data_IF_346056321186
#
_entry.id   IF_346056321186
#
_cell.length_a   1.000
_cell.length_b   1.000
_cell.length_c   1.000
_cell.angle_alpha   90.00
_cell.angle_beta   90.00
_cell.angle_gamma   90.00
#
_symmetry.space_group_name_H-M   'P 1'
#
loop_
_entity.id
_entity.type
_entity.pdbx_description
1 polymer ?
#
# COMPACT_ATOMS: atom_id res chain seq x y z
N UNK A 1 -22.83 41.91 -6.58
CA UNK A 1 -23.38 40.92 -6.73
C UNK A 1 -22.48 40.21 -6.96
N UNK A 2 -22.03 39.05 -5.63
CA UNK A 2 -20.89 38.04 -5.14
C UNK A 2 -21.89 36.77 -4.42
N UNK A 3 -21.61 35.95 -5.46
CA UNK A 3 -22.29 34.64 -5.25
C UNK A 3 -20.98 34.14 -3.94
N UNK A 4 -21.11 33.07 -3.26
CA UNK A 4 -20.20 32.02 -2.74
C UNK A 4 -20.61 30.86 -3.37
N UNK A 5 -19.74 30.45 -4.15
CA UNK A 5 -19.53 28.99 -4.48
C UNK A 5 -19.35 28.39 -3.51
N UNK A 6 -20.37 27.68 -2.82
CA UNK A 6 -19.67 26.41 -1.83
C UNK A 6 -19.70 25.59 -2.78
N UNK A 7 -18.37 25.37 -2.84
CA UNK A 7 -17.70 23.55 -3.37
C UNK A 7 -17.17 22.76 -2.29
N UNK A 8 -18.38 22.17 -1.43
CA UNK A 8 -18.40 20.61 -0.61
C UNK A 8 -17.56 19.83 -1.87
N UNK A 9 -16.42 19.61 -1.65
CA UNK A 9 -16.03 18.68 -2.38
C UNK A 9 -15.83 17.69 -1.05
N UNK A 10 -16.56 16.53 -1.15
CA UNK A 10 -16.49 15.37 -0.67
C UNK A 10 -15.23 14.40 -1.08
N UNK A 11 -14.13 14.34 -0.74
CA UNK A 11 -12.67 13.84 -1.09
C UNK A 11 -13.62 12.34 -0.42
N UNK A 12 -14.26 11.70 -0.99
CA UNK A 12 -14.20 10.28 -1.14
C UNK A 12 -12.80 9.47 -1.49
N UNK A 13 -11.93 9.49 -0.67
CA UNK A 13 -10.97 8.58 -1.41
C UNK A 13 -11.28 7.34 -0.51
N UNK A 14 -11.82 6.06 -1.30
CA UNK A 14 -11.86 5.08 -1.24
C UNK A 14 -10.47 4.39 -0.73
N UNK A 15 -10.46 4.04 0.40
CA UNK A 15 -8.67 3.14 0.79
C UNK A 15 -9.68 2.02 0.30
N UNK A 16 -9.31 1.52 -0.59
CA UNK A 16 -10.02 -0.02 -1.33
C UNK A 16 -9.37 -0.81 -0.14
N UNK A 17 -10.40 -1.55 0.94
CA UNK A 17 -10.12 -2.77 1.86
C UNK A 17 -9.56 -3.82 0.94
N UNK A 18 -8.85 -4.26 0.22
CA UNK A 18 -8.62 -5.34 -0.40
C UNK A 18 -7.75 -5.95 0.53
N UNK A 19 -8.30 -6.73 1.11
CA UNK A 19 -7.60 -7.91 2.28
C UNK A 19 -6.92 -8.65 0.93
N UNK A 20 -5.50 -8.84 1.44
CA UNK A 20 -4.23 -9.83 1.05
C UNK A 20 -2.82 -9.58 1.69
N UNK A 21 -3.55 -9.79 3.54
CA UNK A 21 -2.64 -10.23 4.25
C UNK A 21 -2.51 -11.84 4.28
N UNK A 22 -1.58 -12.04 4.14
CA UNK A 22 -0.93 -13.77 4.43
C UNK A 22 -1.69 -14.84 3.67
N UNK A 23 -1.93 -14.84 2.67
CA UNK A 23 -1.81 -15.95 1.59
C UNK A 23 -0.18 -16.73 1.70
N UNK A 24 -0.45 -17.39 2.32
CA UNK A 24 1.33 -18.10 2.66
C UNK A 24 1.56 -18.62 1.00
N UNK A 25 2.55 -17.61 0.81
CA UNK A 25 3.06 -18.18 -0.78
C UNK A 25 4.07 -19.63 -0.62
N UNK A 26 3.81 -20.69 -1.23
CA UNK A 26 4.71 -21.91 -0.82
C UNK A 26 5.12 -22.36 -1.93
N UNK A 27 6.57 -22.87 -2.11
CA UNK A 27 6.74 -23.51 -3.12
C UNK A 27 6.73 -25.02 -2.42
N UNK A 28 6.09 -26.03 -3.05
CA UNK A 28 6.19 -27.29 -2.94
C UNK A 28 7.57 -28.07 -2.90
N UNK A 29 8.35 -28.87 -1.79
CA UNK A 29 9.42 -29.68 -1.58
C UNK A 29 8.84 -31.17 -2.58
N UNK A 30 10.07 -31.19 -3.42
CA UNK A 30 9.54 -32.77 -3.75
C UNK A 30 10.64 -33.92 -2.82
N UNK A 31 9.25 -35.00 -2.44
CA UNK A 31 9.24 -35.49 -1.62
C UNK A 31 8.87 -35.65 -0.01
N UNK A 32 8.25 -34.29 0.62
CA UNK A 32 7.47 -34.21 1.56
C UNK A 32 6.40 -34.56 0.82
N UNK A 33 5.79 -35.87 1.52
CA UNK A 33 4.46 -36.19 1.57
C UNK A 33 3.25 -35.55 1.59
N UNK A 34 3.12 -34.22 0.87
CA UNK A 34 2.07 -33.21 1.39
C UNK A 34 2.01 -32.82 -0.08
N UNK A 35 1.37 -33.25 -1.20
CA UNK A 35 0.26 -32.72 -2.13
C UNK A 35 0.57 -33.24 -3.60
N UNK A 36 -0.34 -33.70 -4.42
CA UNK A 36 0.63 -33.39 -5.86
C UNK A 36 0.69 -32.72 -6.16
N UNK A 37 2.00 -32.18 -6.48
CA UNK A 37 2.52 -31.39 -6.73
C UNK A 37 2.00 -31.11 -8.40
N UNK A 38 2.09 -29.67 -8.93
CA UNK A 38 0.92 -29.73 -10.41
C UNK A 38 2.89 -29.58 -10.87
N UNK A 39 3.09 -30.36 -12.44
CA UNK A 39 3.52 -30.21 -13.47
C UNK A 39 5.04 -30.90 -13.73
N UNK A 40 5.86 -30.35 -14.38
CA UNK A 40 7.23 -31.07 -14.44
C UNK A 40 8.00 -30.27 -12.63
N UNK A 41 8.69 -31.15 -12.37
CA UNK A 41 9.75 -30.39 -11.23
C UNK A 41 10.33 -28.85 -11.83
N UNK A 42 10.68 -27.96 -11.05
CA UNK A 42 11.22 -26.68 -11.31
C UNK A 42 13.03 -27.09 -11.56
N UNK A 43 13.80 -26.80 -12.39
CA UNK A 43 14.94 -26.45 -12.66
C UNK A 43 15.54 -26.06 -11.91
N UNK A 44 16.90 -25.93 -11.61
CA UNK A 44 17.61 -24.98 -10.59
C UNK A 44 16.96 -23.56 -11.08
N UNK A 45 17.20 -23.16 -12.20
CA UNK A 45 17.42 -21.82 -12.89
C UNK A 45 15.41 -21.22 -12.69
N UNK A 46 14.76 -22.36 -12.77
CA UNK A 46 13.25 -21.75 -12.33
C UNK A 46 13.24 -21.46 -10.99
N UNK A 47 13.71 -22.68 -10.00
CA UNK A 47 13.92 -22.34 -8.70
C UNK A 47 14.25 -21.25 -8.26
N UNK A 48 15.57 -20.68 -8.75
CA UNK A 48 16.00 -19.66 -8.30
C UNK A 48 15.01 -18.46 -8.84
N UNK A 49 14.21 -18.04 -9.52
CA UNK A 49 13.49 -17.59 -10.15
C UNK A 49 12.61 -17.20 -9.18
N UNK A 50 12.00 -18.27 -9.10
CA UNK A 50 10.95 -18.50 -7.45
C UNK A 50 11.04 -18.17 -6.39
N UNK A 51 12.08 -17.87 -5.94
CA UNK A 51 12.78 -17.59 -4.52
C UNK A 51 12.95 -16.34 -4.61
N UNK A 52 13.29 -15.72 -6.03
CA UNK A 52 13.71 -14.58 -6.09
C UNK A 52 12.75 -13.93 -6.04
N UNK A 53 11.26 -13.70 -6.84
CA UNK A 53 9.21 -13.30 -6.79
C UNK A 53 9.25 -13.62 -5.52
N UNK A 54 9.39 -14.87 -4.45
CA UNK A 54 9.09 -14.77 -3.27
C UNK A 54 9.67 -13.46 -2.22
N UNK A 55 11.07 -13.82 -2.36
CA UNK A 55 12.17 -12.81 -1.83
C UNK A 55 11.04 -11.05 -1.68
N UNK A 56 10.60 -10.72 -3.07
CA UNK A 56 10.21 -9.73 -3.45
C UNK A 56 9.00 -9.59 -2.91
N UNK A 57 8.46 -10.60 -3.09
CA UNK A 57 6.81 -10.29 -2.22
C UNK A 57 6.79 -10.15 -0.66
N UNK A 58 7.60 -11.27 -0.18
CA UNK A 58 7.87 -10.63 1.22
C UNK A 58 8.32 -9.40 1.86
N UNK A 59 9.73 -9.22 1.04
CA UNK A 59 10.15 -7.90 1.88
C UNK A 59 8.99 -6.35 1.19
N UNK A 60 8.00 -6.75 0.13
CA UNK A 60 7.13 -5.54 -0.16
C UNK A 60 6.34 -5.57 0.62
N UNK A 61 5.98 -7.05 0.92
CA UNK A 61 4.50 -6.62 2.44
C UNK A 61 5.01 -6.22 2.99
N UNK A 62 6.17 -6.58 4.18
CA UNK A 62 6.49 -6.39 5.34
C UNK A 62 6.76 -4.98 5.52
N UNK A 63 6.88 -3.89 4.27
CA UNK A 63 6.92 -2.51 4.53
C UNK A 63 5.90 -1.98 4.11
N UNK A 64 5.07 -2.08 3.47
CA UNK A 64 3.09 -2.05 2.73
C UNK A 64 2.80 -2.03 4.13
N UNK A 65 2.74 -3.20 5.06
CA UNK A 65 2.18 -2.47 6.70
C UNK A 65 2.33 -1.56 7.50
N UNK A 66 3.41 -1.25 7.32
CA UNK A 66 3.52 -0.05 8.44
C UNK A 66 3.22 1.48 7.20
N UNK A 67 3.72 1.39 6.58
CA UNK A 67 3.36 2.78 5.88
C UNK A 67 1.66 2.93 5.43
N UNK A 68 1.08 1.96 4.97
CA UNK A 68 -0.45 1.91 5.52
C UNK A 68 -0.86 2.23 6.44
N UNK A 69 -0.25 1.93 8.03
CA UNK A 69 -0.83 2.67 9.17
C UNK A 69 -0.32 4.01 9.54
N UNK A 70 0.63 4.53 8.19
CA UNK A 70 0.93 5.74 8.28
C UNK A 70 -0.09 6.62 7.87
N UNK A 71 0.10 6.77 6.51
CA UNK A 71 -0.89 6.84 5.95
C UNK A 71 -2.97 7.08 6.37
N UNK A 72 -3.14 5.97 7.09
CA UNK A 72 -4.30 5.92 7.97
C UNK A 72 -4.36 6.99 8.89
N UNK A 73 -3.39 7.18 9.85
CA UNK A 73 -3.29 8.12 10.81
C UNK A 73 -2.97 9.50 10.22
N UNK A 74 -1.89 9.35 8.89
CA UNK A 74 -2.10 10.73 8.57
C UNK A 74 -3.68 11.36 7.93
N UNK A 75 -4.31 10.24 7.00
CA UNK A 75 -5.37 10.85 6.82
C UNK A 75 -6.67 11.36 7.87
N UNK A 76 -6.40 11.08 9.24
CA UNK A 76 -7.31 10.93 10.07
C UNK A 76 -6.68 12.27 11.06
N UNK A 77 -5.37 12.30 10.65
CA UNK A 77 -5.52 13.74 11.88
C UNK A 77 -5.89 14.76 10.58
N UNK A 78 -5.86 14.54 8.62
CA UNK A 78 -5.91 15.55 8.05
C UNK A 78 -8.16 15.99 7.72
N UNK A 79 -8.71 15.17 8.32
CA UNK A 79 -10.30 14.37 8.61
C UNK A 79 -10.54 15.71 9.75
N UNK A 80 -9.35 15.08 11.14
CA UNK A 80 -9.70 15.62 12.44
C UNK A 80 -9.46 17.55 11.94
N UNK A 81 -8.33 18.18 11.08
CA UNK A 81 -7.90 19.38 10.81
C UNK A 81 -9.00 20.18 10.18
N UNK A 82 -9.85 19.30 9.54
CA UNK A 82 -11.08 19.42 8.76
C UNK A 82 -12.16 20.22 9.51
N UNK A 83 -12.28 19.36 10.45
CA UNK A 83 -13.59 19.88 11.56
C UNK A 83 -13.42 20.58 12.31
N UNK A 84 -11.68 20.75 13.00
CA UNK A 84 -11.26 22.29 13.71
C UNK A 84 -11.23 23.13 12.84
N UNK A 85 -11.11 23.68 11.81
CA UNK A 85 -11.25 24.71 10.68
C UNK A 85 -12.49 25.01 10.58
N UNK A 86 -13.25 24.13 10.23
CA UNK A 86 -15.09 24.12 10.11
C UNK A 86 -15.67 24.70 11.30
N UNK A 87 -15.09 24.00 12.23
CA UNK A 87 -15.69 24.59 13.92
C UNK A 87 -14.94 26.31 14.12
N UNK A 88 -13.50 26.01 13.85
CA UNK A 88 -13.08 27.92 13.72
C UNK A 88 -14.06 28.78 12.96
N UNK A 89 -14.41 28.28 11.40
CA UNK A 89 -14.51 29.31 10.59
C UNK A 89 -16.53 30.06 11.15
N UNK A 90 -16.90 29.01 11.68
CA UNK A 90 -18.58 29.09 12.33
C UNK A 90 -18.79 29.62 13.99
N UNK A 91 -17.51 29.82 14.09
CA UNK A 91 -16.67 30.95 15.56
C UNK A 91 -16.02 32.64 14.81
N UNK A 92 -15.67 32.47 13.96
CA UNK A 92 -15.28 33.40 13.21
C UNK A 92 -15.79 34.95 13.48
N UNK A 93 -14.93 35.70 14.14
CA UNK A 93 -15.35 36.90 14.16
C UNK A 93 -15.09 37.82 12.78
N UNK A 94 -16.00 37.96 11.61
CA UNK A 94 -15.29 38.54 10.05
C UNK A 94 -15.10 39.69 10.29
N UNK A 95 -15.12 40.50 11.36
CA UNK A 95 -14.96 42.00 11.24
C UNK A 95 -13.32 42.12 11.67
N UNK A 96 -12.87 41.30 12.28
CA UNK A 96 -11.30 40.58 12.92
C UNK A 96 -10.07 40.66 11.49
N UNK A 97 -9.73 41.19 11.03
CA UNK A 97 -9.03 40.85 9.89
C UNK A 97 -7.92 40.35 10.52
N UNK A 98 -7.00 39.98 11.43
CA UNK A 98 -6.15 38.71 11.87
C UNK A 98 -6.76 37.34 12.07
N UNK A 99 -7.65 37.59 12.51
CA UNK A 99 -8.11 36.42 12.77
C UNK A 99 -8.49 35.45 11.33
N UNK A 100 -9.05 36.34 10.19
CA UNK A 100 -9.69 35.69 9.15
C UNK A 100 -8.05 35.07 8.32
N UNK A 101 -7.22 36.02 8.69
CA UNK A 101 -5.90 36.08 7.99
C UNK A 101 -5.62 34.68 8.73
N UNK A 102 -5.20 34.22 9.47
CA UNK A 102 -5.12 33.20 10.65
C UNK A 102 -6.07 31.88 9.89
N UNK A 103 -7.23 32.20 10.25
CA UNK A 103 -7.95 31.11 9.31
C UNK A 103 -7.50 30.66 7.76
N UNK A 104 -7.24 31.60 7.29
CA UNK A 104 -7.11 30.95 5.76
C UNK A 104 -5.63 30.87 5.54
N UNK A 105 -4.59 31.55 6.54
CA UNK A 105 -3.52 30.65 6.57
C UNK A 105 -3.32 28.86 6.75
N UNK A 106 -4.25 28.57 7.70
CA UNK A 106 -4.34 27.13 8.50
C UNK A 106 -5.05 26.58 7.46
N UNK A 107 -6.06 26.86 6.92
CA UNK A 107 -6.52 25.94 5.42
C UNK A 107 -5.45 25.88 4.13
N UNK A 108 -5.24 27.11 4.04
CA UNK A 108 -3.87 26.57 3.08
C UNK A 108 -3.00 25.85 3.04
N UNK A 109 -2.71 25.67 4.81
CA UNK A 109 -1.86 24.47 5.21
C UNK A 109 -2.11 23.42 4.91
N UNK A 110 -3.44 23.19 5.21
CA UNK A 110 -4.19 21.75 5.28
C UNK A 110 -4.56 21.20 3.69
N UNK A 111 -4.82 22.55 2.91
CA UNK A 111 -4.89 22.12 1.39
C UNK A 111 -3.41 21.39 1.07
N UNK A 112 -2.62 21.87 1.22
CA UNK A 112 -1.00 21.46 0.91
C UNK A 112 -0.85 19.90 1.34
N UNK A 113 -1.01 20.09 2.79
CA UNK A 113 -1.01 18.39 3.51
C UNK A 113 -1.81 17.43 2.71
N UNK A 114 -3.33 18.00 2.19
CA UNK A 114 -3.81 17.06 1.39
C UNK A 114 -3.27 16.54 0.26
N UNK A 115 -2.61 17.86 -0.66
CA UNK A 115 -1.70 17.63 -2.17
C UNK A 115 -0.90 16.28 -1.38
N UNK A 116 -0.19 16.96 -0.74
CA UNK A 116 1.17 15.65 -0.50
C UNK A 116 0.68 14.42 0.00
N UNK A 117 -0.53 14.42 0.58
CA UNK A 117 -0.78 13.07 1.03
C UNK A 117 -1.32 12.61 -0.09
N UNK A 118 -2.22 12.83 -1.00
CA UNK A 118 -2.58 12.71 -1.85
C UNK A 118 -1.18 11.70 -3.87
N UNK A 119 0.23 12.52 -3.17
CA UNK A 119 1.25 12.31 -3.92
C UNK A 119 1.18 10.47 -3.29
N UNK A 120 1.43 10.98 -1.82
CA UNK A 120 1.97 9.52 -1.46
C UNK A 120 1.00 8.52 -1.55
N UNK A 121 -0.16 8.91 -1.29
CA UNK A 121 -1.13 7.84 -1.71
C UNK A 121 -1.56 7.26 -3.01
N UNK A 122 -0.97 7.86 -4.28
CA UNK A 122 -0.75 7.47 -5.16
C UNK A 122 0.40 6.50 -5.15
N UNK A 123 1.59 7.23 -4.76
CA UNK A 123 2.98 6.53 -4.95
C UNK A 123 2.62 4.81 -4.08
N UNK A 124 1.97 4.93 -2.88
CA UNK A 124 1.78 3.83 -2.13
C UNK A 124 0.74 2.78 -3.33
N UNK A 125 -0.32 3.43 -4.07
CA UNK A 125 -1.01 2.89 -4.19
C UNK A 125 -0.43 1.62 -5.55
N UNK A 126 0.43 2.61 -6.53
CA UNK A 126 1.64 2.32 -7.30
C UNK A 126 2.28 0.99 -6.90
N UNK A 127 2.74 0.62 -6.05
CA UNK A 127 3.74 0.05 -5.35
C UNK A 127 2.68 -1.42 -4.83
N UNK A 128 1.61 -0.75 -4.50
CA UNK A 128 0.28 -2.09 -3.93
C UNK A 128 -0.03 -3.27 -5.12
N UNK A 129 0.28 -2.43 -6.69
CA UNK A 129 0.05 -2.97 -7.76
C UNK A 129 0.98 -3.57 -8.26
N UNK A 130 1.87 -3.25 -7.73
CA UNK A 130 3.19 -3.69 -8.31
C UNK A 130 3.80 -5.41 -7.62
N UNK A 131 2.93 -5.19 -5.87
CA UNK A 131 3.08 -6.09 -5.45
C UNK A 131 2.33 -7.30 -5.80
N UNK A 132 0.95 -6.99 -6.10
CA UNK A 132 0.16 -7.89 -6.66
C UNK A 132 0.40 -8.27 -7.72
N UNK A 133 0.97 -7.83 -9.12
CA UNK A 133 1.42 -8.41 -9.79
C UNK A 133 2.50 -9.34 -9.64
N UNK A 134 3.67 -9.20 -8.93
CA UNK A 134 4.15 -10.30 -8.48
C UNK A 134 3.57 -11.26 -7.55
N UNK A 135 2.96 -10.86 -6.74
CA UNK A 135 1.75 -12.10 -6.45
C UNK A 135 1.21 -12.70 -7.35
N UNK A 136 0.99 -12.48 -8.53
CA UNK A 136 0.29 -12.92 -9.81
C UNK A 136 1.07 -13.73 -10.50
N UNK A 137 2.51 -13.74 -10.77
CA UNK A 137 3.33 -14.13 -11.06
C UNK A 137 4.04 -14.94 -10.69
N UNK A 138 3.96 -15.10 -9.20
CA UNK A 138 4.30 -16.24 -8.68
C UNK A 138 3.32 -17.65 -8.08
N UNK A 139 2.07 -16.77 -8.29
CA UNK A 139 0.71 -18.04 -8.04
C UNK A 139 0.59 -18.77 -9.62
N UNK A 140 1.34 -17.90 -10.45
CA UNK A 140 0.73 -18.78 -11.97
C UNK A 140 2.27 -19.47 -12.25
N UNK A 141 3.35 -18.89 -12.21
CA UNK A 141 4.76 -19.85 -12.01
C UNK A 141 5.80 -20.89 -11.33
N UNK A 142 4.99 -20.71 -10.01
CA UNK A 142 5.69 -20.93 -9.14
C UNK A 142 4.83 -21.64 -7.28
N UNK A 143 3.91 -21.53 -7.76
CA UNK A 143 2.70 -21.78 -6.48
C UNK A 143 2.27 -23.52 -7.18
N UNK A 144 2.65 -24.54 -6.12
CA UNK A 144 2.13 -25.40 -5.74
C UNK A 144 3.04 -26.41 -6.74
N UNK A 145 4.49 -25.85 -7.40
CA UNK A 145 5.41 -26.63 -8.04
C UNK A 145 6.23 -27.07 -7.13
N UNK A 146 7.19 -28.01 -7.83
CA UNK A 146 7.99 -29.08 -6.86
C UNK A 146 9.04 -28.91 -7.15
N UNK A 147 9.79 -29.14 -6.58
CA UNK A 147 11.85 -28.86 -6.77
C UNK A 147 12.24 -30.08 -6.27
N UNK A 148 13.74 -29.77 -6.83
CA UNK A 148 14.81 -31.00 -6.30
C UNK A 148 15.53 -30.28 -4.78
N UNK A 149 15.19 -31.10 -3.91
CA UNK A 149 16.04 -30.39 -2.50
C UNK A 149 17.82 -29.74 -2.82
N UNK A 150 18.12 -30.92 -3.78
CA UNK A 150 20.05 -30.28 -3.94
C UNK A 150 20.06 -29.50 -4.81
N UNK A 151 18.98 -29.08 -5.40
CA UNK A 151 18.94 -27.70 -5.96
C UNK A 151 18.43 -26.85 -5.21
N UNK A 152 18.28 -26.77 -4.67
CA UNK A 152 17.90 -25.65 -3.08
C UNK A 152 18.93 -25.40 -2.19
N UNK A 153 19.56 -26.45 -1.83
CA UNK A 153 20.61 -26.55 -1.09
C UNK A 153 21.96 -26.17 -2.20
N UNK A 154 22.10 -26.24 -3.17
CA UNK A 154 22.82 -25.54 -4.05
C UNK A 154 23.13 -24.34 -4.13
N UNK A 155 21.54 -23.71 -4.45
CA UNK A 155 20.96 -22.40 -5.11
C UNK A 155 21.58 -21.45 -3.50
N UNK A 156 21.26 -22.06 -2.60
CA UNK A 156 21.83 -21.47 -0.47
C UNK A 156 23.56 -21.27 -0.77
N UNK A 157 23.79 -22.39 -1.16
CA UNK A 157 25.78 -22.38 -1.04
C UNK A 157 26.07 -20.96 -1.63
N UNK A 158 25.10 -21.31 -3.24
CA UNK A 158 25.66 -19.87 -4.14
C UNK A 158 25.80 -18.60 -3.68
N UNK A 159 25.08 -18.44 -2.47
CA UNK A 159 24.63 -16.82 -1.45
C UNK A 159 25.32 -16.89 -0.58
#
# INVERSE_FOLDING_TARGET
MIRPAACLLTLVVALSTAHAANEKLRIGVFGSGSGKGSGPLLSKTELRECLAIESRVVRASDGMASERGQLEGEKAELVRQGEVLKAELEALDRTNVEAIEAHVARAKARDQAIEAFGARSDAFNARVGALDADRAAFRQRCDNRRFDQGDLEAIRKEK
#
